data_IF_503637522501
#
_entry.id   IF_503637522501
#
_cell.length_a   1.000
_cell.length_b   1.000
_cell.length_c   1.000
_cell.angle_alpha   90.00
_cell.angle_beta   90.00
_cell.angle_gamma   90.00
#
_symmetry.space_group_name_H-M   'P 1'
#
loop_
_entity.id
_entity.type
_entity.pdbx_description
1 polymer ?
#
# COMPACT_ATOMS: atom_id res chain seq x y z
N UNK A 1 -2.44 13.06 -18.17
CA UNK A 1 -2.34 15.15 -17.43
C UNK A 1 -3.45 15.16 -16.37
N UNK A 2 -3.11 16.43 -15.82
CA UNK A 2 -4.20 16.79 -14.49
C UNK A 2 -5.80 16.34 -14.86
N UNK A 3 -6.14 17.01 -16.34
CA UNK A 3 -7.63 17.84 -16.52
C UNK A 3 -7.81 15.84 -17.07
N UNK A 4 -7.29 15.06 -17.92
CA UNK A 4 -7.88 14.02 -17.94
C UNK A 4 -8.15 12.96 -16.91
N UNK A 5 -7.44 13.29 -15.79
CA UNK A 5 -6.92 12.69 -14.46
C UNK A 5 -8.66 13.09 -13.59
N UNK A 6 -8.65 14.16 -13.46
CA UNK A 6 -9.90 15.20 -12.47
C UNK A 6 -11.39 14.61 -13.11
N UNK A 7 -10.93 14.57 -14.92
CA UNK A 7 -12.77 14.21 -15.62
C UNK A 7 -12.91 12.83 -15.18
N UNK A 8 -11.71 11.85 -14.77
CA UNK A 8 -12.26 10.08 -14.31
C UNK A 8 -12.36 10.03 -12.85
N UNK A 9 -12.00 10.74 -12.53
CA UNK A 9 -12.05 11.14 -10.72
C UNK A 9 -13.38 11.51 -10.62
N UNK A 10 -13.88 12.27 -11.14
CA UNK A 10 -15.41 13.00 -11.49
C UNK A 10 -16.51 11.89 -12.13
N UNK A 11 -16.23 11.34 -12.95
CA UNK A 11 -16.68 10.04 -13.19
C UNK A 11 -17.37 8.98 -12.84
N UNK A 12 -16.31 8.84 -11.64
CA UNK A 12 -17.05 7.76 -10.40
C UNK A 12 -15.25 7.14 -9.98
N UNK A 13 -13.86 7.33 -10.35
CA UNK A 13 -13.18 6.21 -10.50
C UNK A 13 -12.67 6.71 -8.84
N UNK A 14 -12.47 5.90 -8.46
CA UNK A 14 -12.32 6.08 -6.36
C UNK A 14 -11.08 5.84 -6.38
N UNK A 15 -10.18 5.31 -6.92
CA UNK A 15 -8.71 4.91 -6.52
C UNK A 15 -7.88 5.16 -7.27
N UNK A 16 -6.76 5.05 -7.11
CA UNK A 16 -4.98 5.77 -7.28
C UNK A 16 -4.19 4.58 -6.88
N UNK A 17 -3.69 3.57 -7.58
CA UNK A 17 -3.00 2.27 -7.76
C UNK A 17 -1.73 2.85 -7.63
N UNK A 18 -0.85 1.93 -6.56
CA UNK A 18 0.44 1.84 -6.40
C UNK A 18 0.89 3.79 -6.14
N UNK A 19 0.73 4.60 -5.58
CA UNK A 19 0.92 6.39 -5.71
C UNK A 19 2.37 6.40 -6.04
N UNK A 20 2.73 6.84 -6.99
CA UNK A 20 4.12 7.56 -7.22
C UNK A 20 4.82 6.32 -8.23
N UNK A 21 4.35 5.20 -8.58
CA UNK A 21 4.99 3.99 -9.16
C UNK A 21 4.03 4.50 -10.47
N UNK A 22 4.91 3.74 -11.64
CA UNK A 22 4.56 4.43 -13.09
C UNK A 22 4.13 5.77 -13.24
N UNK A 23 3.74 6.72 -12.58
CA UNK A 23 3.07 8.06 -12.63
C UNK A 23 4.38 9.07 -13.03
N UNK A 24 3.96 10.11 -13.83
CA UNK A 24 4.74 11.33 -13.67
C UNK A 24 4.89 11.58 -12.18
N UNK A 25 6.02 12.70 -12.12
CA UNK A 25 6.32 13.75 -11.20
C UNK A 25 5.33 14.58 -10.77
N UNK A 26 5.06 15.34 -9.51
CA UNK A 26 4.01 16.35 -9.42
C UNK A 26 5.18 17.61 -10.07
N UNK A 27 4.76 17.81 -10.55
CA UNK A 27 5.54 19.52 -11.72
C UNK A 27 4.21 20.33 -11.22
N UNK A 28 4.89 21.61 -10.62
CA UNK A 28 3.61 22.93 -10.26
C UNK A 28 2.90 23.49 -11.60
N UNK A 29 3.68 23.21 -13.18
CA UNK A 29 2.93 23.40 -13.95
C UNK A 29 1.96 22.67 -14.88
N UNK A 30 2.62 21.17 -14.87
CA UNK A 30 1.65 20.11 -15.21
C UNK A 30 1.39 18.99 -13.66
N UNK A 31 0.75 19.52 -12.89
CA UNK A 31 0.67 18.21 -11.85
C UNK A 31 0.39 17.17 -11.91
N UNK A 32 -0.42 16.45 -12.72
CA UNK A 32 -0.52 14.84 -13.56
C UNK A 32 -1.51 14.60 -12.37
N UNK A 33 -1.48 12.89 -12.19
CA UNK A 33 -2.55 12.75 -11.58
C UNK A 33 -2.84 12.85 -10.40
N UNK A 34 -1.75 12.81 -9.23
CA UNK A 34 -1.72 12.83 -7.62
C UNK A 34 -2.74 14.12 -7.35
N UNK A 35 -2.09 15.28 -7.97
CA UNK A 35 -2.94 16.44 -7.09
C UNK A 35 -4.68 16.86 -7.27
N UNK A 36 -5.01 15.58 -8.59
CA UNK A 36 -6.06 15.86 -8.72
C UNK A 36 -7.38 14.47 -8.13
N UNK A 37 -6.26 13.82 -7.66
CA UNK A 37 -6.53 12.81 -6.81
C UNK A 37 -6.53 13.01 -5.48
N UNK A 38 -6.02 14.07 -5.04
CA UNK A 38 -5.66 14.67 -3.62
C UNK A 38 -6.52 15.72 -3.74
N UNK A 39 -7.44 16.53 -4.80
CA UNK A 39 -8.80 17.45 -4.20
C UNK A 39 -9.88 17.04 -4.37
N UNK A 40 -10.23 15.32 -5.01
CA UNK A 40 -11.02 14.32 -5.20
C UNK A 40 -11.40 13.98 -3.81
N UNK A 41 -12.42 13.89 -2.48
CA UNK A 41 -12.37 13.31 -1.71
C UNK A 41 -12.80 11.95 -1.58
N UNK A 42 -12.96 11.43 -2.72
CA UNK A 42 -13.65 9.98 -3.10
C UNK A 42 -12.96 8.85 -3.20
N UNK A 43 -11.24 10.10 -3.81
CA UNK A 43 -10.08 9.19 -4.35
C UNK A 43 -9.61 8.10 -3.00
N UNK A 44 -9.33 7.53 -2.67
CA UNK A 44 -8.07 6.31 -2.12
C UNK A 44 -6.87 6.48 -3.09
N UNK A 45 -5.90 6.42 -2.52
CA UNK A 45 -4.47 5.77 -2.97
C UNK A 45 -4.07 4.76 -2.12
N UNK A 46 -3.64 3.73 -2.86
CA UNK A 46 -2.57 2.83 -2.22
C UNK A 46 -1.25 3.12 -2.17
N UNK A 47 -0.50 2.95 -1.40
CA UNK A 47 1.39 3.14 -1.24
C UNK A 47 1.71 1.63 -0.69
N UNK A 48 2.63 1.44 -1.52
CA UNK A 48 4.28 0.16 -0.88
C UNK A 48 4.82 1.24 -0.27
N UNK A 49 5.08 0.20 0.65
CA UNK A 49 5.55 0.70 1.96
C UNK A 49 6.66 -0.06 2.54
N UNK A 50 7.76 -0.71 1.58
CA UNK A 50 8.76 -1.77 2.09
C UNK A 50 10.08 -0.82 1.94
N UNK A 51 10.18 0.13 1.60
CA UNK A 51 11.40 1.13 1.88
C UNK A 51 12.15 1.31 0.74
N UNK A 52 11.69 0.59 -0.66
CA UNK A 52 11.93 0.51 -1.97
C UNK A 52 11.98 1.47 -2.57
N UNK A 53 10.39 1.18 -3.06
CA UNK A 53 9.48 1.70 -3.96
C UNK A 53 9.31 3.08 -3.86
N UNK A 54 8.98 3.31 -2.80
CA UNK A 54 8.64 4.67 -2.31
C UNK A 54 9.63 5.04 -1.02
N UNK A 55 10.40 6.36 -1.27
CA UNK A 55 11.31 6.69 0.09
C UNK A 55 10.17 7.69 1.36
N UNK A 56 10.78 7.18 2.62
CA UNK A 56 10.14 7.20 3.83
C UNK A 56 9.29 8.61 3.71
N UNK A 57 10.76 9.92 3.06
CA UNK A 57 9.40 11.24 3.45
C UNK A 57 8.29 11.47 2.40
N UNK A 58 8.51 10.90 1.11
CA UNK A 58 7.41 10.32 0.85
C UNK A 58 6.11 10.08 0.73
N UNK A 59 6.27 8.85 1.75
CA UNK A 59 5.22 8.16 2.73
C UNK A 59 4.61 9.43 3.11
N UNK A 60 5.42 9.77 4.23
CA UNK A 60 4.99 10.95 4.69
C UNK A 60 4.29 12.28 4.18
N UNK A 61 4.70 12.51 3.48
CA UNK A 61 4.28 13.70 2.44
C UNK A 61 2.60 12.61 1.84
N UNK A 62 2.97 11.88 1.49
CA UNK A 62 1.27 11.14 0.90
C UNK A 62 0.30 11.04 1.91
N UNK A 63 1.16 10.79 3.38
CA UNK A 63 -0.38 10.62 4.52
C UNK A 63 -0.39 12.24 4.38
N UNK A 64 0.33 12.74 4.60
CA UNK A 64 -0.51 14.34 4.48
C UNK A 64 -1.36 15.10 3.67
N UNK A 65 -1.20 14.65 2.13
CA UNK A 65 -2.12 14.80 1.47
C UNK A 65 -3.37 14.13 1.34
N UNK A 66 -3.21 13.44 1.52
CA UNK A 66 -4.72 12.04 1.68
C UNK A 66 -5.09 12.04 2.35
N UNK A 67 -4.11 11.89 4.29
CA UNK A 67 -4.75 11.54 5.73
C UNK A 67 -4.92 10.72 5.53
N UNK A 68 -4.97 9.62 6.64
CA UNK A 68 -5.08 8.47 7.29
C UNK A 68 -6.16 7.90 6.84
N UNK A 69 -7.54 8.51 6.78
CA UNK A 69 -8.66 8.30 5.53
C UNK A 69 -8.60 7.48 4.65
N UNK A 70 -7.93 7.96 3.76
CA UNK A 70 -7.87 7.66 2.04
C UNK A 70 -6.60 6.92 2.03
N UNK A 71 -5.55 6.37 2.38
CA UNK A 71 -4.23 5.94 2.44
C UNK A 71 -4.68 4.55 2.45
N UNK A 72 -4.38 3.63 1.59
CA UNK A 72 -4.17 1.84 1.72
C UNK A 72 -3.17 1.50 1.61
N UNK A 73 -2.60 0.87 2.58
CA UNK A 73 -1.20 0.01 2.61
C UNK A 73 -1.44 -0.73 1.62
N UNK A 74 -0.73 -1.11 0.35
CA UNK A 74 -0.32 -2.61 -0.23
C UNK A 74 1.03 -2.86 -0.39
N UNK A 75 1.12 -4.05 -0.39
CA UNK A 75 2.50 -4.87 -0.72
C UNK A 75 3.03 -4.61 -2.09
N UNK A 76 1.89 -4.96 -2.75
CA UNK A 76 2.16 -5.24 -4.55
C UNK A 76 3.17 -6.71 -4.84
N UNK A 77 3.22 -7.10 -3.96
CA UNK A 77 3.84 -8.38 -3.50
C UNK A 77 3.92 -9.10 -4.66
N UNK A 78 5.11 -10.03 -6.00
CA UNK A 78 5.13 -10.81 -6.65
C UNK A 78 5.24 -12.19 -6.05
N UNK A 79 5.41 -13.28 -7.02
CA UNK A 79 5.32 -14.26 -6.45
C UNK A 79 7.02 -14.60 -5.84
N UNK A 80 7.65 -13.58 -5.87
CA UNK A 80 9.05 -14.01 -5.37
C UNK A 80 9.14 -13.08 -3.94
N UNK A 81 8.29 -13.34 -3.14
CA UNK A 81 7.56 -12.96 -1.60
C UNK A 81 8.48 -14.29 -1.22
N UNK A 82 8.92 -13.94 0.10
CA UNK A 82 9.23 -15.67 0.62
C UNK A 82 10.55 -16.33 -0.26
N UNK A 83 10.53 -15.65 -1.11
CA UNK A 83 11.83 -16.31 -1.71
C UNK A 83 13.25 -15.96 -1.61
N UNK A 84 14.33 -17.28 -1.73
CA UNK A 84 15.49 -16.86 -1.33
C UNK A 84 16.33 -15.68 -1.92
N UNK A 85 17.18 -14.71 -1.48
CA UNK A 85 17.58 -13.93 -2.19
C UNK A 85 18.60 -14.75 -3.20
N UNK A 86 18.20 -13.69 -4.51
CA UNK A 86 19.46 -14.30 -5.72
C UNK A 86 18.13 -15.17 -6.55
N UNK A 87 17.21 -15.31 -5.89
CA UNK A 87 16.26 -16.08 -6.80
C UNK A 87 15.83 -15.90 -8.36
N UNK A 88 15.72 -16.63 -9.60
CA UNK A 88 15.44 -15.90 -10.26
C UNK A 88 14.24 -16.22 -10.68
N UNK A 89 13.01 -15.86 -11.73
CA UNK A 89 11.68 -16.25 -11.95
C UNK A 89 11.48 -15.22 -12.99
N UNK A 90 10.45 -15.95 -13.66
CA UNK A 90 9.06 -14.58 -14.56
C UNK A 90 8.01 -14.13 -14.13
N UNK A 91 8.54 -12.85 -14.82
CA UNK A 91 7.06 -12.01 -14.59
C UNK A 91 6.78 -11.59 -15.97
N UNK A 92 5.42 -11.62 -16.42
CA UNK A 92 4.51 -11.24 -17.51
C UNK A 92 5.82 -11.21 -18.95
N UNK A 93 6.56 -12.45 -18.51
CA UNK A 93 7.43 -13.09 -19.83
C UNK A 93 8.89 -12.59 -19.94
N UNK A 94 9.15 -11.58 -18.35
CA UNK A 94 10.65 -11.17 -18.66
C UNK A 94 11.26 -11.74 -16.86
N UNK A 95 12.37 -12.04 -17.47
CA UNK A 95 13.16 -12.62 -16.28
C UNK A 95 13.50 -11.04 -15.25
N UNK A 96 13.30 -11.79 -13.87
CA UNK A 96 13.35 -11.06 -12.67
C UNK A 96 14.66 -11.99 -11.93
N UNK A 97 14.71 -10.99 -10.80
CA UNK A 97 15.89 -11.70 -9.43
C UNK A 97 15.33 -11.00 -8.40
N UNK A 98 15.17 -11.52 -7.32
CA UNK A 98 15.21 -10.87 -5.80
C UNK A 98 16.47 -10.61 -6.20
N UNK A 99 16.89 -9.20 -5.82
CA UNK A 99 18.09 -9.13 -5.15
C UNK A 99 17.52 -7.64 -4.34
N UNK A 100 17.99 -7.69 -3.29
CA UNK A 100 18.16 -6.94 -2.44
C UNK A 100 16.94 -6.09 -1.66
N UNK A 101 15.86 -7.66 -1.79
CA UNK A 101 14.56 -7.61 -0.88
C UNK A 101 13.35 -7.09 -1.92
N UNK A 102 13.94 -6.92 -3.28
CA UNK A 102 12.77 -6.44 -4.36
C UNK A 102 13.18 -6.90 -5.78
N UNK A 103 12.17 -7.50 -6.43
CA UNK A 103 12.54 -7.83 -7.92
C UNK A 103 12.76 -7.26 -8.82
N UNK A 104 13.96 -7.52 -9.60
CA UNK A 104 14.55 -6.03 -10.45
C UNK A 104 14.58 -7.19 -11.66
N UNK A 105 14.30 -6.31 -12.84
CA UNK A 105 14.69 -6.64 -14.20
C UNK A 105 16.37 -6.65 -14.49
N UNK A 106 16.55 -7.03 -15.84
CA UNK A 106 18.46 -7.58 -16.30
C UNK A 106 18.80 -5.77 -16.07
N UNK A 107 18.12 -4.59 -15.72
CA UNK A 107 18.73 -3.20 -16.13
C UNK A 107 18.45 -3.09 -14.69
N UNK A 108 17.86 -3.23 -13.96
CA UNK A 108 17.74 -3.14 -12.60
C UNK A 108 16.52 -2.21 -12.24
N UNK A 109 15.70 -2.05 -13.06
CA UNK A 109 13.98 -1.71 -12.97
C UNK A 109 13.21 -2.58 -11.89
N UNK A 110 12.66 -1.70 -10.73
CA UNK A 110 11.83 -2.88 -10.08
C UNK A 110 10.80 -3.02 -10.61
N UNK A 111 10.67 -4.54 -10.65
CA UNK A 111 9.43 -5.43 -11.39
C UNK A 111 8.05 -5.43 -9.98
N UNK A 112 8.41 -5.91 -9.09
CA UNK A 112 7.21 -5.96 -7.97
C UNK A 112 8.07 -5.77 -6.58
N UNK A 113 7.37 -5.41 -5.60
CA UNK A 113 8.03 -5.91 -4.14
C UNK A 113 7.88 -7.58 -3.91
N UNK A 114 9.25 -7.69 -2.93
CA UNK A 114 8.90 -9.10 -2.34
C UNK A 114 8.78 -9.05 -0.69
N UNK A 115 7.47 -7.77 -0.29
CA UNK A 115 7.79 -7.35 1.10
C UNK A 115 6.37 -8.07 1.66
N UNK A 116 5.45 -7.81 2.51
CA UNK A 116 4.51 -7.97 3.45
C UNK A 116 3.58 -6.92 4.19
N UNK A 117 2.68 -7.36 4.13
CA UNK A 117 1.63 -6.08 5.01
C UNK A 117 2.31 -5.70 5.86
N UNK A 118 2.96 -6.84 6.80
CA UNK A 118 3.22 -6.54 8.56
C UNK A 118 4.64 -5.67 8.04
N UNK A 119 5.36 -6.69 7.69
CA UNK A 119 6.43 -4.97 7.41
C UNK A 119 6.37 -3.66 7.09
N UNK A 120 5.46 -3.72 5.83
CA UNK A 120 4.89 -2.36 5.56
C UNK A 120 4.13 -1.19 6.47
N UNK A 121 3.82 -2.20 7.40
CA UNK A 121 2.89 -1.54 8.43
C UNK A 121 4.06 -1.31 9.79
N UNK A 122 4.76 -2.16 9.77
CA UNK A 122 6.13 -1.37 11.06
C UNK A 122 7.01 -0.63 10.45
N UNK A 123 7.44 -0.52 9.09
CA UNK A 123 8.05 1.10 8.37
C UNK A 123 7.41 1.78 8.73
N UNK A 124 5.94 2.02 8.23
CA UNK A 124 5.39 3.51 8.40
C UNK A 124 4.95 3.68 9.43
N UNK A 125 5.16 2.90 10.76
CA UNK A 125 5.10 3.25 12.19
C UNK A 125 6.67 4.20 12.22
N UNK A 126 7.24 3.18 12.24
CA UNK A 126 8.79 3.76 12.81
C UNK A 126 9.38 4.81 11.72
N UNK A 127 8.76 5.50 10.28
CA UNK A 127 8.84 6.54 9.58
C UNK A 127 7.89 7.57 9.99
N UNK A 128 7.09 7.63 11.73
CA UNK A 128 6.53 8.89 12.15
C UNK A 128 5.01 8.62 11.54
N UNK A 129 4.44 7.85 10.88
CA UNK A 129 3.12 7.79 10.62
C UNK A 129 2.28 7.55 12.42
N UNK A 130 1.04 8.18 12.67
CA UNK A 130 0.58 8.25 13.76
C UNK A 130 -0.08 6.45 13.75
N UNK A 131 -0.13 5.88 14.20
CA UNK A 131 -0.24 4.25 14.64
C UNK A 131 -1.49 4.07 13.95
N UNK A 132 -2.46 4.79 14.55
CA UNK A 132 -3.92 4.82 14.44
C UNK A 132 -4.26 4.78 12.77
N UNK A 133 -3.56 6.17 11.98
CA UNK A 133 -3.44 5.96 10.24
C UNK A 133 -3.15 4.87 10.08
N UNK A 134 -1.88 4.53 10.45
CA UNK A 134 -1.67 3.37 9.68
C UNK A 134 -1.96 2.25 9.95
N UNK A 135 -2.62 1.53 11.04
CA UNK A 135 -3.67 0.70 11.24
C UNK A 135 -4.71 0.88 10.14
N UNK A 136 -5.58 1.81 10.26
CA UNK A 136 -5.95 1.96 9.29
C UNK A 136 -6.35 1.48 7.92
N UNK A 137 -4.91 2.61 7.49
CA UNK A 137 -4.40 2.22 6.21
C UNK A 137 -4.31 0.97 5.56
N UNK A 138 -3.87 -0.12 6.67
CA UNK A 138 -3.62 -1.37 6.72
C UNK A 138 -4.92 -2.21 6.73
N UNK A 139 -6.01 -1.95 7.00
CA UNK A 139 -7.30 -2.40 7.83
C UNK A 139 -8.39 -1.86 7.02
N UNK A 140 -9.14 -1.15 7.64
CA UNK A 140 -10.46 -0.49 7.05
C UNK A 140 -10.38 0.46 6.03
N UNK A 141 -9.44 1.12 5.39
CA UNK A 141 -9.42 1.93 4.54
C UNK A 141 -9.12 0.79 3.26
N UNK A 142 -8.78 -0.42 3.21
CA UNK A 142 -8.96 -0.79 2.04
C UNK A 142 -9.96 -1.84 1.86
N UNK A 143 -10.37 -2.29 3.64
CA UNK A 143 -11.79 -2.87 3.22
C UNK A 143 -13.37 -1.73 2.62
N UNK A 144 -12.97 -0.58 3.00
CA UNK A 144 -13.89 0.31 2.25
C UNK A 144 -13.40 0.07 0.53
N UNK A 145 -12.36 0.18 -0.04
CA UNK A 145 -12.04 0.34 -1.43
C UNK A 145 -12.52 -0.74 -1.91
N UNK A 146 -12.84 -1.96 -1.49
CA UNK A 146 -13.27 -3.08 -1.91
C UNK A 146 -15.05 -3.45 -1.67
N UNK A 147 -16.22 -2.22 -0.98
CA UNK A 147 -16.94 -2.91 -0.51
C UNK A 147 -16.94 -3.64 0.48
N UNK A 148 -15.95 -4.37 1.10
CA UNK A 148 -15.84 -5.24 2.45
C UNK A 148 -15.90 -4.73 3.95
N UNK A 149 -16.40 -3.48 3.72
CA UNK A 149 -16.10 -2.73 5.22
C UNK A 149 -17.17 -3.09 6.45
N UNK A 150 -18.28 -3.68 5.45
CA UNK A 150 -19.18 -3.96 7.05
C UNK A 150 -19.19 -5.56 7.51
N UNK A 151 -18.42 -6.01 6.43
CA UNK A 151 -17.91 -7.72 6.91
C UNK A 151 -16.57 -7.73 7.97
N UNK A 152 -15.55 -7.06 7.04
CA UNK A 152 -14.20 -6.95 7.86
C UNK A 152 -13.28 -5.79 8.01
N UNK A 153 -12.51 -5.49 8.56
CA UNK A 153 -11.15 -4.01 8.28
C UNK A 153 -11.79 -3.39 10.08
N UNK A 154 -12.21 -4.16 11.19
CA UNK A 154 -12.50 -3.49 12.19
C UNK A 154 -13.21 -4.49 12.97
N UNK A 155 -13.05 -4.24 14.36
CA UNK A 155 -13.35 -5.46 15.40
C UNK A 155 -14.58 -4.54 15.93
N UNK A 156 -15.90 -5.33 15.67
CA UNK A 156 -17.16 -4.51 16.08
C UNK A 156 -17.82 -6.18 15.77
N UNK A 157 -18.75 -5.89 16.50
CA UNK A 157 -19.73 -6.95 16.80
C UNK A 157 -20.95 -7.44 15.12
N UNK A 158 -20.46 -8.75 14.56
CA UNK A 158 -21.37 -8.83 13.47
C UNK A 158 -20.29 -9.12 12.77
N UNK A 159 -18.87 -8.44 12.59
CA UNK A 159 -18.28 -8.72 11.76
C UNK A 159 -16.96 -10.27 12.20
N UNK A 160 -16.27 -10.65 10.74
CA UNK A 160 -15.64 -11.64 11.02
C UNK A 160 -14.94 -11.47 11.55
N UNK A 161 -14.46 -12.43 13.00
CA UNK A 161 -13.31 -12.45 13.93
C UNK A 161 -11.74 -12.71 13.46
N UNK A 162 -11.50 -12.13 12.06
CA UNK A 162 -10.11 -11.34 11.85
C UNK A 162 -9.01 -10.45 12.41
N UNK A 163 -8.31 -10.87 13.37
CA UNK A 163 -7.62 -10.09 13.89
C UNK A 163 -6.33 -10.48 13.84
N UNK A 164 -5.19 -9.40 14.47
CA UNK A 164 -3.72 -9.75 15.23
C UNK A 164 -3.71 -9.24 16.29
N UNK A 165 -3.07 -10.30 17.44
CA UNK A 165 -2.82 -9.70 18.71
C UNK A 165 -1.15 -9.58 18.52
N UNK A 166 -0.50 -8.04 18.58
CA UNK A 166 0.63 -8.30 18.67
C UNK A 166 1.24 -7.21 19.25
N UNK A 167 2.81 -7.39 19.93
CA UNK A 167 3.63 -7.03 20.88
C UNK A 167 3.33 -4.95 21.02
N UNK A 168 3.36 -4.24 21.53
CA UNK A 168 3.54 -3.35 21.91
C UNK A 168 4.38 -2.48 20.91
N UNK A 169 5.44 -3.05 21.23
CA UNK A 169 6.60 -3.16 19.64
C UNK A 169 6.60 -3.57 18.50
N UNK A 170 5.56 -4.62 18.23
CA UNK A 170 5.61 -4.80 16.55
C UNK A 170 6.31 -5.71 16.61
N UNK A 171 7.31 -6.20 17.23
CA UNK A 171 8.42 -7.20 17.78
C UNK A 171 7.25 -8.76 17.34
N UNK A 172 6.41 -9.05 17.67
CA UNK A 172 5.59 -10.03 17.39
C UNK A 172 4.39 -10.33 17.23
N UNK A 173 3.55 -11.26 16.30
CA UNK A 173 2.06 -10.76 16.19
C UNK A 173 1.69 -12.22 16.36
N UNK A 174 0.37 -12.45 16.96
CA UNK A 174 -0.22 -13.81 16.98
C UNK A 174 -1.27 -13.47 15.82
N UNK A 175 -2.17 -14.66 14.71
CA UNK A 175 -3.25 -14.42 14.10
C UNK A 175 -4.41 -14.82 14.44
N UNK A 176 -4.95 -14.66 14.09
CA UNK A 176 -6.77 -15.03 14.62
C UNK A 176 -7.62 -14.91 13.31
N UNK A 177 -8.34 -16.27 12.94
CA UNK A 177 -8.56 -15.97 11.75
C UNK A 177 -10.03 -17.08 11.82
N UNK A 178 -11.63 -16.20 11.43
CA UNK A 178 -12.74 -16.61 12.31
C UNK A 178 -12.38 -16.88 13.83
N UNK A 179 -11.95 -16.23 14.24
CA UNK A 179 -11.64 -16.37 15.62
C UNK A 179 -11.61 -17.16 16.21
N UNK A 180 -10.16 -17.86 15.18
CA UNK A 180 -9.14 -19.27 15.95
C UNK A 180 -8.33 -18.64 15.62
N UNK A 181 -7.21 -19.30 16.52
CA UNK A 181 -5.50 -18.47 16.92
C UNK A 181 -5.65 -19.63 15.49
N UNK A 182 -4.15 -19.42 14.53
CA UNK A 182 -3.60 -20.18 13.69
C UNK A 182 -2.02 -20.52 14.65
#
# INVERSE_FOLDING_TARGET
DYDHAKAVFDAGATHLTHLYNAMPAISHRNPGVIPAAVENKNVRAELICDGYHVHPASVRLAFSMFGGDRMCLISDSGRCAGMAEGTQFQLGGQDCWLRGGVAKLADGTIACSATNMWTCLQNVISWGIREEDAVRAATYNPACAIGADKVVGTIEEGKVADFLVCAPDYASMEVYLGGRKL
#
